data_IF_271791768338
#
_entry.id   IF_271791768338
#
_cell.length_a   1.000
_cell.length_b   1.000
_cell.length_c   1.000
_cell.angle_alpha   90.00
_cell.angle_beta   90.00
_cell.angle_gamma   90.00
#
_symmetry.space_group_name_H-M   'P 1'
#
loop_
_entity.id
_entity.type
_entity.pdbx_description
1 polymer ?
#
# COMPACT_ATOMS: atom_id res chain seq x y z
N UNK A 1 79.33 -34.16 62.80
CA UNK A 1 77.91 -34.27 61.69
C UNK A 1 77.34 -33.25 62.55
N UNK A 2 76.41 -32.18 61.64
CA UNK A 2 75.90 -31.46 61.87
C UNK A 2 74.29 -31.47 61.16
N UNK A 3 73.27 -31.72 62.14
CA UNK A 3 71.99 -32.46 61.74
C UNK A 3 71.30 -31.02 61.07
N UNK A 4 70.97 -30.74 59.72
CA UNK A 4 70.71 -29.55 59.05
C UNK A 4 69.23 -29.99 59.50
N UNK A 5 68.59 -29.44 59.96
CA UNK A 5 66.72 -29.43 60.32
C UNK A 5 66.20 -28.37 58.94
N UNK A 6 65.55 -29.15 58.46
CA UNK A 6 64.92 -29.06 56.84
C UNK A 6 63.42 -27.88 57.29
N UNK A 7 63.17 -26.99 57.29
CA UNK A 7 62.68 -25.67 57.85
C UNK A 7 61.20 -26.32 56.07
N UNK A 8 60.03 -26.82 56.72
CA UNK A 8 59.09 -27.30 55.74
C UNK A 8 58.41 -25.89 55.52
N UNK A 9 58.44 -25.07 54.33
CA UNK A 9 58.11 -24.03 53.69
C UNK A 9 56.47 -24.51 53.63
N UNK A 10 55.77 -23.49 54.14
CA UNK A 10 54.03 -24.22 54.01
C UNK A 10 53.97 -23.41 52.56
N UNK A 11 53.78 -24.10 51.56
CA UNK A 11 53.14 -23.37 50.44
C UNK A 11 52.13 -22.66 50.58
N UNK A 12 51.85 -21.24 49.89
CA UNK A 12 50.28 -20.58 50.43
C UNK A 12 49.26 -21.37 49.36
N UNK A 13 48.38 -21.58 50.09
CA UNK A 13 47.55 -22.40 49.62
C UNK A 13 46.79 -21.39 48.72
N UNK A 14 46.72 -21.40 47.83
CA UNK A 14 45.77 -20.62 46.56
C UNK A 14 44.16 -20.90 46.91
N UNK A 15 44.48 -19.92 48.00
CA UNK A 15 42.86 -19.40 48.49
C UNK A 15 41.43 -19.37 47.36
N UNK A 16 41.29 -20.34 46.88
CA UNK A 16 39.67 -20.39 45.65
C UNK A 16 39.21 -19.67 46.57
N UNK A 17 38.74 -17.78 46.89
CA UNK A 17 37.64 -17.68 47.30
C UNK A 17 36.49 -18.03 46.90
N UNK A 18 35.49 -18.35 47.75
CA UNK A 18 34.24 -19.15 46.53
C UNK A 18 33.26 -17.45 47.10
N UNK A 19 32.79 -17.22 46.39
CA UNK A 19 31.73 -16.05 46.22
C UNK A 19 30.65 -15.84 47.55
N UNK A 20 30.03 -14.83 47.90
CA UNK A 20 29.23 -14.92 48.74
C UNK A 20 28.35 -15.16 48.02
N UNK A 21 27.21 -16.28 48.57
CA UNK A 21 26.20 -16.53 48.38
C UNK A 21 24.82 -15.44 47.95
N UNK A 22 25.18 -13.95 48.99
CA UNK A 22 24.54 -13.25 48.71
C UNK A 22 24.67 -12.07 48.21
N UNK A 23 26.09 -12.56 47.51
CA UNK A 23 26.38 -11.24 46.31
C UNK A 23 25.58 -11.41 45.09
N UNK A 24 25.48 -12.87 45.20
CA UNK A 24 25.63 -13.32 43.66
C UNK A 24 24.11 -13.16 43.71
N UNK A 25 23.38 -13.36 44.64
CA UNK A 25 21.93 -13.01 44.92
C UNK A 25 21.59 -11.37 44.39
N UNK A 26 22.67 -10.13 44.97
CA UNK A 26 22.08 -9.25 44.90
C UNK A 26 22.37 -8.83 43.40
N UNK A 27 22.97 -9.38 42.71
CA UNK A 27 22.98 -9.44 41.61
C UNK A 27 22.32 -9.71 40.41
N UNK A 28 22.03 -11.03 40.64
CA UNK A 28 20.61 -11.89 39.65
C UNK A 28 19.31 -10.70 39.83
N UNK A 29 18.91 -10.75 40.24
CA UNK A 29 17.71 -9.54 40.75
C UNK A 29 18.05 -8.49 39.70
N UNK A 30 18.40 -7.58 39.91
CA UNK A 30 18.68 -6.17 38.98
C UNK A 30 18.99 -6.82 37.18
N UNK A 31 19.74 -7.76 37.17
CA UNK A 31 20.19 -8.48 35.96
C UNK A 31 18.46 -9.10 35.32
N UNK A 32 18.19 -9.74 36.37
CA UNK A 32 16.86 -10.30 35.75
C UNK A 32 15.58 -8.94 35.19
N UNK A 33 15.72 -8.43 36.28
CA UNK A 33 14.61 -7.04 36.05
C UNK A 33 15.23 -6.00 34.32
N UNK A 34 16.47 -6.26 34.35
CA UNK A 34 16.58 -5.28 32.86
C UNK A 34 16.51 -6.62 31.60
N UNK A 35 16.98 -8.05 31.99
CA UNK A 35 16.07 -8.74 31.15
C UNK A 35 14.09 -8.58 30.82
N UNK A 36 13.85 -8.66 32.19
CA UNK A 36 12.48 -8.34 31.57
C UNK A 36 11.75 -7.27 30.88
N UNK A 37 12.91 -5.86 30.89
CA UNK A 37 12.09 -4.76 30.86
C UNK A 37 12.32 -4.91 29.42
N UNK A 38 14.00 -5.26 28.79
CA UNK A 38 13.62 -5.49 27.69
C UNK A 38 13.01 -6.06 26.74
N UNK A 39 12.19 -7.18 27.47
CA UNK A 39 11.45 -7.97 26.59
C UNK A 39 10.22 -7.27 26.84
N UNK A 40 9.67 -6.37 27.74
CA UNK A 40 8.54 -5.65 27.74
C UNK A 40 8.96 -4.71 26.53
N UNK A 41 9.94 -3.97 26.40
CA UNK A 41 9.83 -3.22 25.12
C UNK A 41 10.14 -3.54 23.62
N UNK A 42 10.24 -4.74 23.92
CA UNK A 42 9.91 -5.59 22.45
C UNK A 42 8.89 -5.68 22.13
N UNK A 43 7.64 -6.27 23.14
CA UNK A 43 6.40 -6.28 23.18
C UNK A 43 5.80 -5.01 22.98
N UNK A 44 6.36 -3.85 23.56
CA UNK A 44 5.58 -2.41 22.60
C UNK A 44 6.29 -2.40 21.34
N UNK A 45 7.14 -2.54 21.03
CA UNK A 45 7.46 -2.37 19.79
C UNK A 45 6.96 -2.86 19.07
N UNK A 46 6.45 -4.13 18.32
CA UNK A 46 5.87 -5.16 18.16
C UNK A 46 4.64 -4.54 17.99
N UNK A 47 4.06 -4.03 19.20
CA UNK A 47 2.61 -3.66 19.20
C UNK A 47 2.54 -2.24 18.70
N UNK A 48 3.20 -1.65 18.58
CA UNK A 48 3.45 -0.49 17.66
C UNK A 48 3.44 -0.47 16.28
N UNK A 49 4.16 -1.25 16.04
CA UNK A 49 4.46 -2.21 14.65
C UNK A 49 2.94 -3.09 13.98
N UNK A 50 2.63 -3.68 14.53
CA UNK A 50 1.71 -4.10 14.59
C UNK A 50 0.10 -3.10 14.30
N UNK A 51 -0.01 -2.15 14.84
CA UNK A 51 -1.18 -1.34 14.95
C UNK A 51 -0.54 -0.14 13.52
N UNK A 52 0.41 0.48 13.39
CA UNK A 52 1.06 1.30 12.48
C UNK A 52 0.46 0.28 11.10
N UNK A 53 1.05 -1.08 10.93
CA UNK A 53 0.98 -1.80 9.91
C UNK A 53 -0.65 -2.10 9.73
N UNK A 54 -1.59 -2.34 10.74
CA UNK A 54 -3.04 -2.62 10.50
C UNK A 54 -3.26 -1.19 9.97
N UNK A 55 -3.19 0.12 10.36
CA UNK A 55 -3.76 1.71 9.77
C UNK A 55 -3.29 1.61 8.37
N UNK A 56 -2.03 1.52 8.15
CA UNK A 56 -1.76 1.76 6.51
C UNK A 56 -2.48 0.69 5.75
N UNK A 57 -2.44 -0.58 6.47
CA UNK A 57 -3.11 -1.53 5.22
C UNK A 57 -4.50 -0.85 5.43
N UNK A 58 -5.37 -0.97 6.17
CA UNK A 58 -6.80 -0.25 6.15
C UNK A 58 -6.78 0.71 5.06
N UNK A 59 -5.99 1.95 5.63
CA UNK A 59 -6.10 3.19 4.90
C UNK A 59 -5.70 3.00 3.26
N UNK A 60 -4.52 2.11 2.40
CA UNK A 60 -4.68 1.76 1.40
C UNK A 60 -5.74 0.52 0.94
N UNK A 61 -6.48 0.03 1.38
CA UNK A 61 -7.51 -0.16 1.45
C UNK A 61 -8.95 0.26 0.58
N UNK A 62 -8.91 1.09 1.83
CA UNK A 62 -10.13 2.19 1.36
C UNK A 62 -10.21 3.04 0.36
N UNK A 63 -8.84 3.45 -0.15
CA UNK A 63 -8.61 4.37 -1.16
C UNK A 63 -8.00 4.12 -2.06
N UNK A 64 -7.72 2.29 -2.48
CA UNK A 64 -7.62 1.51 -3.54
C UNK A 64 -9.19 1.42 -4.25
N UNK A 65 -10.26 0.95 -2.82
CA UNK A 65 -11.57 0.90 -3.61
C UNK A 65 -12.25 2.14 -3.75
N UNK A 66 -11.91 3.62 -3.69
CA UNK A 66 -12.41 4.45 -4.55
C UNK A 66 -11.67 5.21 -5.44
N UNK A 67 -10.40 4.66 -5.80
CA UNK A 67 -9.39 5.30 -6.80
C UNK A 67 -9.88 4.74 -8.15
N UNK A 68 -11.12 4.19 -8.39
CA UNK A 68 -11.70 4.29 -9.92
C UNK A 68 -11.67 5.49 -10.81
N UNK A 69 -12.69 6.18 -9.79
CA UNK A 69 -12.83 7.84 -11.05
C UNK A 69 -11.22 8.59 -11.23
N UNK A 70 -9.92 7.86 -10.45
CA UNK A 70 -8.80 8.35 -11.02
C UNK A 70 -8.26 7.54 -12.12
N UNK A 71 -8.88 6.75 -12.37
CA UNK A 71 -7.91 5.71 -13.32
C UNK A 71 -8.70 6.08 -15.07
N UNK A 72 -10.09 6.54 -14.85
CA UNK A 72 -11.00 7.38 -16.16
C UNK A 72 -10.12 8.85 -16.20
N UNK A 73 -9.37 9.71 -15.22
CA UNK A 73 -8.64 10.55 -15.79
C UNK A 73 -7.20 10.79 -16.14
N UNK A 74 -6.71 9.84 -15.24
CA UNK A 74 -5.41 9.14 -15.76
C UNK A 74 -5.33 8.53 -17.37
N UNK A 75 -6.31 7.77 -17.83
CA UNK A 75 -6.77 7.34 -19.24
C UNK A 75 -6.40 8.49 -20.25
N UNK A 76 -7.49 9.55 -19.72
CA UNK A 76 -7.79 11.16 -20.09
C UNK A 76 -6.64 11.92 -20.36
N UNK A 77 -5.59 11.81 -19.35
CA UNK A 77 -4.87 12.66 -19.54
C UNK A 77 -3.72 11.95 -20.78
N UNK A 78 -3.37 10.60 -20.60
CA UNK A 78 -2.45 9.72 -21.49
C UNK A 78 -3.24 9.77 -22.65
N UNK A 79 -4.44 9.88 -23.03
CA UNK A 79 -5.17 10.31 -23.98
C UNK A 79 -5.19 11.93 -24.94
N UNK A 80 -4.96 13.09 -23.83
CA UNK A 80 -5.12 14.25 -24.10
C UNK A 80 -3.31 14.89 -24.93
N UNK A 81 -2.32 14.08 -24.40
CA UNK A 81 -0.85 14.29 -24.36
C UNK A 81 -0.93 13.34 -25.75
N UNK A 82 -1.17 12.21 -26.17
CA UNK A 82 -0.91 11.49 -27.57
C UNK A 82 -1.69 12.63 -28.51
N UNK A 83 -2.64 13.25 -28.29
CA UNK A 83 -3.22 14.30 -29.32
C UNK A 83 -2.06 15.49 -30.05
N UNK A 84 -0.90 15.20 -28.66
CA UNK A 84 0.07 16.25 -29.39
C UNK A 84 -0.49 17.51 -28.40
N UNK A 85 -1.74 17.68 -27.90
CA UNK A 85 -2.30 18.67 -26.58
C UNK A 85 -1.26 18.92 -26.01
N UNK A 86 -0.12 19.68 -26.24
CA UNK A 86 1.00 20.07 -24.72
C UNK A 86 0.25 20.94 -23.49
N UNK A 87 0.52 20.14 -22.74
CA UNK A 87 -0.28 20.76 -21.02
C UNK A 87 0.06 21.89 -20.79
N UNK A 88 -0.31 22.87 -21.47
CA UNK A 88 0.31 24.37 -21.51
C UNK A 88 -0.78 24.71 -21.29
N UNK A 89 -2.11 24.45 -21.34
CA UNK A 89 -3.59 25.49 -21.36
C UNK A 89 -4.29 24.76 -20.11
N UNK A 90 -4.10 23.43 -19.73
CA UNK A 90 -4.80 22.95 -18.18
C UNK A 90 -3.61 23.48 -17.01
N UNK A 91 -2.40 23.65 -16.92
CA UNK A 91 -1.29 23.98 -16.21
C UNK A 91 -1.40 25.41 -15.27
N UNK A 92 -1.70 26.03 -17.02
CA UNK A 92 -1.22 27.39 -16.56
C UNK A 92 -2.15 28.49 -16.09
N UNK A 93 -3.74 28.18 -16.06
CA UNK A 93 -5.39 28.62 -16.02
C UNK A 93 -5.11 28.17 -14.24
N UNK A 94 -4.75 26.77 -14.06
CA UNK A 94 -5.65 26.31 -12.80
C UNK A 94 -4.53 26.20 -11.36
N UNK A 95 -3.40 26.86 -11.57
CA UNK A 95 -2.02 27.05 -11.06
C UNK A 95 -2.60 28.61 -10.65
N UNK A 96 -2.95 29.35 -11.03
CA UNK A 96 -3.37 30.78 -10.35
C UNK A 96 -4.36 30.75 -9.35
N UNK A 97 -5.27 30.00 -9.14
CA UNK A 97 -6.10 29.95 -8.39
C UNK A 97 -6.07 29.43 -6.95
N UNK A 98 -6.50 30.10 -5.68
CA UNK A 98 -5.59 29.96 -4.48
C UNK A 98 -6.61 29.22 -3.60
N UNK A 99 -5.87 28.11 -3.22
CA UNK A 99 -6.47 27.12 -2.17
C UNK A 99 -7.51 27.53 -1.10
N UNK A 100 -8.74 27.25 -1.94
CA UNK A 100 -9.57 28.15 -1.24
C UNK A 100 -10.68 26.57 -0.89
N UNK A 101 -10.33 25.87 -0.57
CA UNK A 101 -11.01 24.64 -0.74
C UNK A 101 -10.70 23.52 -0.04
N UNK A 102 -9.87 23.51 0.79
CA UNK A 102 -9.79 22.66 2.19
C UNK A 102 -11.35 22.71 2.99
N UNK A 103 -12.21 23.43 3.30
CA UNK A 103 -13.55 23.36 3.59
C UNK A 103 -14.40 22.15 3.03
N UNK A 104 -14.16 21.92 1.77
CA UNK A 104 -14.81 21.11 0.69
C UNK A 104 -15.05 19.80 1.48
N UNK A 105 -13.51 19.66 1.31
CA UNK A 105 -12.63 17.85 1.44
C UNK A 105 -13.08 17.89 3.07
N UNK A 106 -12.99 18.46 4.41
CA UNK A 106 -13.49 18.05 5.80
C UNK A 106 -14.96 18.05 5.85
N UNK A 107 -15.95 18.59 4.79
CA UNK A 107 -17.55 18.40 5.28
C UNK A 107 -17.53 16.95 4.45
N UNK A 108 -16.99 16.99 3.53
CA UNK A 108 -17.34 15.39 2.83
C UNK A 108 -16.59 14.12 3.31
N UNK A 109 -15.21 14.49 4.05
CA UNK A 109 -14.38 13.20 4.38
C UNK A 109 -15.02 12.77 5.23
N UNK A 110 -16.22 13.47 6.34
CA UNK A 110 -17.00 12.74 7.08
C UNK A 110 -18.37 12.21 6.38
N UNK A 111 -19.06 12.14 5.43
CA UNK A 111 -19.78 12.06 4.86
C UNK A 111 -19.57 10.78 3.46
N UNK A 112 -18.31 11.06 3.13
CA UNK A 112 -17.52 9.97 2.45
C UNK A 112 -17.16 9.26 3.19
N UNK A 113 -17.07 8.64 4.25
CA UNK A 113 -16.36 8.01 5.43
C UNK A 113 -17.09 7.52 6.29
N UNK A 114 -18.19 7.78 6.62
CA UNK A 114 -19.45 7.70 7.41
C UNK A 114 -20.89 6.58 7.45
N UNK A 115 -20.77 6.96 5.84
CA UNK A 115 -21.68 6.32 5.38
C UNK A 115 -21.07 5.80 4.22
N UNK A 116 -20.56 4.55 3.94
CA UNK A 116 -20.39 3.48 2.83
C UNK A 116 -20.03 4.47 1.65
N UNK A 117 -18.97 4.26 0.21
CA UNK A 117 -19.44 4.37 -0.71
C UNK A 117 -20.77 3.90 -1.39
N UNK A 118 -21.54 4.20 -0.84
CA UNK A 118 -22.69 3.78 -1.56
C UNK A 118 -22.49 4.44 -2.47
N UNK A 119 -23.68 4.39 -3.71
CA UNK A 119 -24.40 4.61 -5.15
C UNK A 119 -24.72 5.88 -5.16
N UNK A 120 -25.14 6.44 -3.85
CA UNK A 120 -25.90 8.05 -4.13
C UNK A 120 -25.18 8.97 -4.14
N UNK A 121 -24.08 9.27 -4.61
CA UNK A 121 -22.96 10.25 -4.57
C UNK A 121 -22.77 10.20 -5.97
N UNK A 122 -21.71 9.57 -5.97
CA UNK A 122 -21.99 9.10 -7.72
C UNK A 122 -22.85 8.92 -8.32
N UNK A 123 -23.95 8.34 -8.43
CA UNK A 123 -25.40 8.14 -8.53
C UNK A 123 -25.99 9.39 -8.57
N UNK A 124 -26.23 10.40 -7.84
CA UNK A 124 -26.44 11.63 -7.76
C UNK A 124 -25.73 12.61 -8.99
N UNK A 125 -24.10 12.34 -8.91
CA UNK A 125 -23.40 12.99 -10.32
C UNK A 125 -23.90 12.71 -11.49
N UNK A 126 -24.23 11.21 -11.48
CA UNK A 126 -24.49 10.49 -12.72
C UNK A 126 -25.67 11.04 -12.61
N UNK A 127 -26.76 11.50 -12.13
CA UNK A 127 -28.50 11.37 -12.15
C UNK A 127 -28.27 13.02 -12.88
N UNK A 128 -27.36 13.81 -12.34
CA UNK A 128 -27.05 15.20 -12.72
C UNK A 128 -26.69 15.18 -14.54
N UNK A 129 -25.88 13.61 -14.88
CA UNK A 129 -25.58 13.81 -16.74
C UNK A 129 -26.42 13.05 -16.90
N UNK A 130 -27.45 12.08 -16.35
CA UNK A 130 -28.37 11.78 -17.22
C UNK A 130 -29.98 12.42 -17.43
N UNK A 131 -29.87 13.34 -16.33
CA UNK A 131 -30.67 14.80 -16.05
C UNK A 131 -30.62 15.39 -17.42
N UNK A 132 -30.01 15.76 -17.76
CA UNK A 132 -29.45 16.64 -18.98
C UNK A 132 -29.85 16.12 -20.46
N UNK A 133 -30.86 15.88 -20.64
CA UNK A 133 -31.17 15.16 -21.99
C UNK A 133 -31.84 16.13 -23.05
N UNK A 134 -31.11 17.46 -23.36
CA UNK A 134 -31.08 17.92 -24.52
C UNK A 134 -30.45 18.50 -25.39
N UNK A 135 -30.07 18.47 -26.44
CA UNK A 135 -28.93 18.92 -27.36
C UNK A 135 -27.98 19.62 -27.75
N UNK A 136 -28.47 20.48 -26.88
CA UNK A 136 -27.94 22.43 -27.86
C UNK A 136 -26.93 23.02 -26.59
N UNK A 137 -27.57 22.56 -25.02
CA UNK A 137 -26.70 23.26 -23.91
C UNK A 137 -25.70 22.58 -23.70
N UNK A 138 -25.02 21.51 -23.93
CA UNK A 138 -24.68 20.29 -23.22
C UNK A 138 -23.02 20.46 -23.32
N UNK A 139 -22.12 21.10 -23.88
CA UNK A 139 -21.15 21.15 -24.55
C UNK A 139 -20.19 22.29 -23.20
N UNK A 140 -21.42 23.16 -23.01
CA UNK A 140 -20.73 24.20 -22.06
C UNK A 140 -20.85 23.49 -21.06
N UNK A 141 -21.83 23.18 -20.41
CA UNK A 141 -22.00 22.78 -19.01
C UNK A 141 -21.14 21.24 -18.65
N UNK A 142 -20.93 20.33 -19.95
CA UNK A 142 -19.92 19.11 -19.85
C UNK A 142 -18.32 19.77 -19.59
N UNK A 143 -18.33 20.92 -20.56
CA UNK A 143 -16.78 21.19 -20.25
C UNK A 143 -16.67 22.00 -19.04
N UNK A 144 -17.28 22.79 -18.32
CA UNK A 144 -17.54 23.15 -17.10
C UNK A 144 -17.47 22.00 -15.81
N UNK A 145 -17.93 21.19 -15.98
CA UNK A 145 -17.93 19.74 -15.29
C UNK A 145 -16.50 19.05 -14.97
N UNK A 146 -16.13 18.88 -16.26
CA UNK A 146 -14.61 18.16 -16.36
C UNK A 146 -13.63 19.42 -16.27
N UNK A 147 -13.60 20.53 -16.54
CA UNK A 147 -12.62 21.41 -16.18
C UNK A 147 -12.66 21.87 -14.51
N UNK A 148 -13.72 21.62 -13.98
CA UNK A 148 -14.37 21.52 -12.33
C UNK A 148 -13.46 20.07 -11.64
N UNK A 149 -13.84 18.67 -12.15
CA UNK A 149 -13.09 17.91 -11.88
C UNK A 149 -11.89 17.67 -12.34
N UNK A 150 -11.24 17.95 -13.24
CA UNK A 150 -9.43 18.19 -14.01
C UNK A 150 -8.84 18.73 -13.13
N UNK A 151 -9.44 19.82 -11.89
CA UNK A 151 -8.70 20.53 -11.48
C UNK A 151 -8.51 20.30 -10.02
N UNK A 152 -9.38 18.91 -9.11
CA UNK A 152 -10.00 18.40 -7.94
C UNK A 152 -8.44 17.16 -8.87
N UNK A 153 -8.18 16.54 -9.69
CA UNK A 153 -7.75 16.02 -9.92
C UNK A 153 -6.56 16.09 -9.94
N UNK A 154 -5.98 17.21 -10.44
CA UNK A 154 -4.42 17.67 -10.52
C UNK A 154 -4.20 18.19 -8.79
N UNK A 155 -4.89 18.81 -8.06
CA UNK A 155 -4.93 19.38 -6.61
C UNK A 155 -4.39 18.08 -5.98
N UNK A 156 -5.36 17.02 -6.15
CA UNK A 156 -5.53 15.90 -5.57
C UNK A 156 -3.52 14.85 -5.75
N UNK A 157 -3.49 14.75 -7.26
CA UNK A 157 -1.97 14.24 -7.58
C UNK A 157 -1.22 15.22 -6.84
N UNK A 158 -1.13 16.16 -6.42
CA UNK A 158 -0.07 17.27 -5.78
C UNK A 158 0.51 16.69 -5.26
N UNK A 159 -0.17 17.68 -3.73
CA UNK A 159 -0.13 17.02 -2.33
C UNK A 159 -1.25 17.11 -1.17
N UNK A 160 -2.17 17.37 -1.57
CA UNK A 160 -3.55 17.26 -1.44
C UNK A 160 -3.33 16.00 -1.18
N UNK A 161 -2.41 14.64 -1.69
CA UNK A 161 -2.73 13.29 -1.62
C UNK A 161 -2.61 12.81 0.22
N UNK A 162 -1.75 13.33 0.38
CA UNK A 162 -0.84 13.54 1.88
C UNK A 162 -2.24 13.84 2.79
N UNK A 163 -2.75 15.35 2.70
CA UNK A 163 -4.02 15.23 3.56
C UNK A 163 -4.93 14.37 3.78
N UNK A 164 -5.31 14.07 2.99
CA UNK A 164 -6.61 12.80 2.08
C UNK A 164 -6.10 11.32 3.54
N UNK A 165 -4.78 11.30 3.09
CA UNK A 165 -4.23 9.63 3.84
C UNK A 165 -3.89 9.85 4.78
N UNK A 166 -3.52 10.53 5.58
CA UNK A 166 -3.30 11.58 6.85
C UNK A 166 -4.60 11.27 8.29
N UNK A 167 -5.47 12.24 7.26
CA UNK A 167 -6.78 12.00 8.02
C UNK A 167 -7.04 10.43 8.08
N UNK A 168 -7.46 9.49 6.91
CA UNK A 168 -7.94 8.11 7.16
C UNK A 168 -6.62 7.47 7.71
N UNK A 169 -5.65 7.78 7.98
CA UNK A 169 -4.60 7.07 8.95
C UNK A 169 -4.54 7.21 9.80
N UNK A 170 -5.60 8.66 10.56
CA UNK A 170 -5.31 8.90 11.58
C UNK A 170 -7.10 8.07 12.13
N UNK A 171 -7.62 8.45 11.65
CA UNK A 171 -9.04 7.33 11.89
C UNK A 171 -8.44 6.05 12.23
N UNK A 172 -7.89 5.53 11.48
CA UNK A 172 -7.58 4.00 12.00
C UNK A 172 -6.50 3.88 12.97
N UNK A 173 -5.71 4.87 13.24
CA UNK A 173 -4.96 4.67 14.45
C UNK A 173 -5.43 5.42 16.04
N UNK A 174 -6.56 6.28 15.89
CA UNK A 174 -7.76 6.18 16.84
C UNK A 174 -7.88 5.04 17.97
N UNK A 175 -7.99 4.29 17.03
CA UNK A 175 -8.26 2.63 17.80
C UNK A 175 -6.99 2.28 18.77
N UNK A 176 -5.81 3.05 18.61
CA UNK A 176 -4.96 2.19 19.35
C UNK A 176 -4.46 4.13 20.05
N UNK A 177 -3.76 3.91 21.31
CA UNK A 177 -3.15 4.47 22.01
C UNK A 177 -1.76 5.22 21.52
N UNK A 178 -1.56 5.95 20.31
CA UNK A 178 -0.08 6.04 19.76
C UNK A 178 -0.49 7.54 19.68
N UNK A 179 0.85 8.55 19.19
CA UNK A 179 1.01 9.75 19.83
C UNK A 179 1.13 10.41 18.05
N UNK A 180 0.31 11.07 17.85
CA UNK A 180 0.60 11.97 16.24
C UNK A 180 1.67 12.00 16.11
N UNK A 181 2.12 12.88 17.05
CA UNK A 181 3.44 13.53 17.22
C UNK A 181 5.04 12.82 16.69
N UNK A 182 4.21 11.39 16.67
CA UNK A 182 5.61 10.31 16.50
C UNK A 182 5.50 9.90 14.85
N UNK A 183 4.21 10.26 14.38
CA UNK A 183 3.95 9.62 13.23
C UNK A 183 4.03 10.66 11.77
N UNK A 184 4.92 10.22 10.74
CA UNK A 184 4.45 10.94 9.60
C UNK A 184 4.95 9.94 8.57
N UNK A 185 4.00 10.41 7.46
CA UNK A 185 4.02 9.95 6.13
C UNK A 185 4.75 10.02 5.46
N UNK A 186 5.68 9.08 4.68
CA UNK A 186 6.78 9.23 4.12
C UNK A 186 6.51 9.17 2.35
N UNK A 187 5.62 9.00 2.08
CA UNK A 187 5.11 8.52 0.61
C UNK A 187 3.96 8.08 0.36
N UNK A 188 3.43 9.07 -0.26
CA UNK A 188 1.87 8.61 -0.93
C UNK A 188 2.12 8.60 -2.17
N UNK A 189 1.14 7.71 -2.89
CA UNK A 189 0.86 7.41 -4.28
C UNK A 189 -0.20 6.95 -4.74
N UNK A 190 -1.01 7.77 -5.27
CA UNK A 190 -2.14 7.15 -6.24
C UNK A 190 -1.90 7.10 -7.43
N UNK A 191 -2.73 5.91 -8.23
CA UNK A 191 -2.96 5.85 -9.22
C UNK A 191 -2.94 6.76 -10.57
N UNK A 192 -1.99 6.98 -11.24
CA UNK A 192 -1.51 8.17 -12.30
C UNK A 192 -1.64 7.85 -13.50
N UNK A 193 -1.45 8.72 -14.62
CA UNK A 193 -1.10 8.50 -15.66
C UNK A 193 0.54 8.17 -15.97
N UNK A 194 0.43 7.29 -17.17
CA UNK A 194 1.62 7.15 -18.09
C UNK A 194 2.85 7.55 -18.17
N UNK A 195 2.17 9.23 -18.08
CA UNK A 195 3.17 10.14 -18.66
C UNK A 195 3.58 10.63 -17.23
N UNK A 196 2.72 10.59 -16.37
CA UNK A 196 3.27 11.28 -14.81
C UNK A 196 3.69 10.30 -14.22
N UNK A 197 3.28 8.77 -14.30
CA UNK A 197 4.00 7.98 -13.62
C UNK A 197 5.98 7.65 -14.19
N UNK A 198 5.95 7.83 -15.27
CA UNK A 198 7.18 8.05 -15.96
C UNK A 198 8.26 8.99 -15.39
N UNK A 199 7.47 10.48 -15.20
CA UNK A 199 8.31 11.93 -14.79
C UNK A 199 8.88 11.31 -13.11
N UNK A 200 7.84 10.67 -12.59
CA UNK A 200 7.45 10.87 -11.06
C UNK A 200 8.86 9.36 -11.01
N UNK A 201 9.35 8.26 -11.70
CA UNK A 201 10.06 7.59 -11.70
C UNK A 201 11.25 7.66 -10.78
N UNK A 202 12.01 8.83 -11.04
CA UNK A 202 12.88 9.26 -10.76
C UNK A 202 13.58 10.31 -9.52
N UNK A 203 11.62 9.77 -8.73
CA UNK A 203 11.56 10.96 -7.34
C UNK A 203 12.66 10.70 -6.18
N UNK A 204 13.27 11.78 -5.69
CA UNK A 204 14.34 11.45 -4.01
C UNK A 204 13.56 10.55 -4.14
N UNK A 205 12.50 10.73 -3.37
CA UNK A 205 11.58 9.94 -2.30
C UNK A 205 11.18 8.68 -2.38
N UNK A 206 11.58 8.22 -3.23
CA UNK A 206 11.63 6.81 -3.59
C UNK A 206 12.65 5.97 -2.97
N UNK A 207 13.49 6.60 -3.26
CA UNK A 207 15.20 6.30 -2.62
C UNK A 207 14.93 6.20 -1.29
N UNK A 208 14.88 7.59 -0.77
CA UNK A 208 14.92 7.44 0.39
C UNK A 208 13.54 6.78 1.04
N UNK A 209 12.71 6.33 0.90
CA UNK A 209 11.21 5.30 0.96
C UNK A 209 11.58 3.88 1.23
N UNK A 210 12.90 3.57 -0.27
CA UNK A 210 13.05 1.92 -0.09
C UNK A 210 12.66 1.79 -1.17
N UNK A 211 11.58 1.99 -1.37
CA UNK A 211 10.66 1.50 -2.22
C UNK A 211 10.95 1.90 -3.85
N UNK A 212 10.75 0.90 -5.15
CA UNK A 212 11.95 1.39 -6.12
C UNK A 212 10.22 0.89 -7.18
N UNK A 213 10.05 1.82 -8.16
CA UNK A 213 8.70 2.20 -9.27
C UNK A 213 9.53 0.76 -9.91
N UNK A 214 8.44 0.07 -10.81
CA UNK A 214 8.43 -1.06 -11.80
C UNK A 214 8.34 -2.38 -10.64
N UNK A 215 9.63 -2.45 -9.56
CA UNK A 215 9.68 -3.38 -8.82
C UNK A 215 8.75 -3.87 -7.84
N UNK A 216 8.43 -2.53 -6.96
CA UNK A 216 8.18 -2.60 -6.08
C UNK A 216 6.20 -2.36 -5.78
N UNK A 217 5.83 -1.67 -7.04
CA UNK A 217 4.72 -1.04 -7.43
C UNK A 217 4.21 -0.47 -8.56
N UNK A 218 3.37 -0.39 -9.19
CA UNK A 218 3.26 0.06 -10.59
C UNK A 218 2.43 1.25 -10.70
N UNK A 219 2.12 2.49 -11.85
CA UNK A 219 1.12 2.96 -12.29
C UNK A 219 -0.18 2.98 -11.03
N UNK A 220 -1.08 1.76 -11.28
CA UNK A 220 -2.01 1.73 -11.05
C UNK A 220 -2.21 1.44 -9.36
N UNK A 221 -0.99 1.34 -8.72
CA UNK A 221 -1.19 0.96 -7.50
C UNK A 221 -1.40 1.97 -6.43
N UNK A 222 -2.18 1.84 -5.37
CA UNK A 222 -2.12 3.01 -4.21
C UNK A 222 -0.74 2.41 -3.42
N UNK A 223 0.41 3.21 -2.89
CA UNK A 223 1.47 3.35 -2.21
C UNK A 223 1.40 3.85 -1.00
N UNK A 224 1.55 3.51 0.06
CA UNK A 224 1.26 4.31 1.54
C UNK A 224 2.24 3.88 2.54
N UNK A 225 3.54 4.78 2.66
CA UNK A 225 4.53 4.39 3.51
C UNK A 225 3.94 5.58 5.38
N UNK A 226 4.44 4.81 5.94
CA UNK A 226 4.43 5.77 6.92
C UNK A 226 5.52 5.18 8.24
N UNK A 227 5.82 6.03 8.45
CA UNK A 227 6.93 6.16 10.19
C UNK A 227 6.16 6.44 11.53
N UNK A 228 6.98 5.49 12.05
CA UNK A 228 6.87 6.09 13.50
C UNK A 228 8.05 6.37 13.94
N UNK A 229 8.07 7.09 14.76
CA UNK A 229 9.66 7.43 15.82
C UNK A 229 8.85 6.54 17.53
N UNK A 230 9.82 5.49 17.72
CA UNK A 230 9.55 4.75 19.15
C UNK A 230 10.50 5.50 19.83
N UNK A 231 10.26 5.96 21.06
CA UNK A 231 11.21 6.21 21.93
C UNK A 231 11.42 5.29 23.07
N UNK A 232 12.57 4.74 23.22
CA UNK A 232 12.82 3.31 24.05
C UNK A 232 13.71 4.07 25.42
N UNK A 233 12.57 4.29 26.25
CA UNK A 233 13.34 4.23 28.16
C UNK A 233 14.28 4.02 28.81
N UNK A 234 15.55 3.74 27.64
CA UNK A 234 16.35 2.76 28.42
C UNK A 234 17.62 3.89 29.52
N UNK A 235 17.88 3.63 30.57
CA UNK A 235 18.31 5.20 31.23
C UNK A 235 19.76 4.96 31.01
N UNK A 236 20.28 4.04 30.03
CA UNK A 236 22.16 4.25 29.79
C UNK A 236 22.01 4.41 28.02
N UNK A 237 21.38 4.39 26.89
CA UNK A 237 21.76 4.94 25.76
C UNK A 237 21.31 6.13 25.71
N UNK A 238 21.81 7.38 25.01
CA UNK A 238 21.55 8.50 25.02
C UNK A 238 20.88 8.49 23.35
N UNK A 239 21.07 7.60 22.74
CA UNK A 239 20.02 8.04 21.24
C UNK A 239 19.05 6.55 21.33
N UNK A 240 18.42 6.71 21.60
CA UNK A 240 17.31 5.69 22.37
C UNK A 240 15.62 5.43 20.99
N UNK A 241 15.68 6.60 19.62
CA UNK A 241 14.68 6.46 18.97
C UNK A 241 14.87 5.31 17.76
N UNK A 242 13.64 4.71 18.10
CA UNK A 242 13.84 3.37 16.83
C UNK A 242 12.79 3.94 15.47
N UNK A 243 13.08 4.06 14.50
CA UNK A 243 12.25 4.48 13.71
C UNK A 243 11.84 2.89 12.88
N UNK A 244 9.90 3.09 12.89
CA UNK A 244 9.49 1.86 12.50
C UNK A 244 8.49 2.42 10.89
N UNK A 245 9.05 1.73 9.99
CA UNK A 245 8.60 1.85 9.00
C UNK A 245 7.68 0.91 8.33
N UNK A 246 6.14 1.38 8.20
CA UNK A 246 5.42 0.79 7.36
C UNK A 246 4.33 0.77 5.80
N UNK A 247 4.60 -0.42 5.28
CA UNK A 247 4.20 0.31 4.03
C UNK A 247 3.27 -0.50 3.60
N UNK A 248 1.92 -0.13 2.58
CA UNK A 248 0.92 -0.77 2.05
C UNK A 248 1.27 -0.39 0.34
N UNK A 249 1.38 -1.78 -0.02
CA UNK A 249 0.92 -1.57 -1.96
C UNK A 249 -0.77 -2.10 -2.16
N UNK A 250 -1.68 -1.26 -2.86
CA UNK A 250 -2.70 -1.72 -2.82
C UNK A 250 -3.56 -1.52 -4.26
N UNK A 251 -3.64 -2.34 -5.08
CA UNK A 251 -3.84 -1.86 -6.66
C UNK A 251 -5.34 -1.50 -6.70
N UNK A 252 -5.21 -0.26 -6.87
CA UNK A 252 -6.48 0.62 -6.84
C UNK A 252 -7.84 -0.23 -8.11
N UNK A 253 -9.10 -0.22 -7.49
CA UNK A 253 -10.42 -0.87 -7.88
C UNK A 253 -10.10 -2.44 -8.20
N UNK A 254 -9.57 -2.95 -7.03
CA UNK A 254 -9.22 -4.25 -6.47
C UNK A 254 -10.49 -4.19 -5.40
N UNK A 255 -11.95 -4.83 -5.73
CA UNK A 255 -12.69 -4.98 -4.50
C UNK A 255 -12.57 -6.38 -4.30
N UNK A 256 -11.34 -6.78 -4.08
CA UNK A 256 -11.35 -8.12 -3.33
C UNK A 256 -9.76 -8.78 -3.38
N UNK A 257 -8.76 -9.26 -2.53
CA UNK A 257 -7.92 -10.06 -2.35
C UNK A 257 -6.77 -9.34 -2.97
N UNK A 258 -5.57 -9.58 -2.01
CA UNK A 258 -4.12 -9.94 -2.34
C UNK A 258 -3.57 -8.58 -2.31
N UNK A 259 -3.04 -8.06 -0.72
CA UNK A 259 -2.08 -8.28 0.14
C UNK A 259 -0.83 -7.90 -0.60
N UNK A 260 -0.20 -6.67 0.27
CA UNK A 260 0.99 -6.40 0.38
C UNK A 260 1.93 -7.42 -0.76
N UNK A 261 2.54 -6.90 -1.36
CA UNK A 261 3.58 -7.22 -2.92
C UNK A 261 5.06 -6.62 -1.84
N UNK A 262 5.41 -6.90 -0.57
CA UNK A 262 6.78 -6.23 -0.69
C UNK A 262 7.60 -7.48 -1.28
N UNK A 263 8.36 -7.04 -1.60
CA UNK A 263 9.23 -8.06 -2.92
C UNK A 263 10.61 -8.74 -2.57
N UNK A 264 10.35 -9.39 -0.99
CA UNK A 264 11.18 -10.10 -0.17
C UNK A 264 10.46 -10.85 0.12
N UNK A 265 10.67 -12.35 -0.03
CA UNK A 265 10.10 -13.43 0.28
C UNK A 265 8.79 -14.01 0.26
N UNK A 266 8.39 -14.03 -0.97
CA UNK A 266 7.20 -15.01 -1.48
C UNK A 266 6.90 -15.47 -3.05
N UNK A 267 8.12 -15.26 -3.56
CA UNK A 267 7.68 -15.87 -5.15
C UNK A 267 7.43 -17.08 -5.56
N UNK A 268 6.46 -17.78 -4.57
CA UNK A 268 6.00 -18.61 -5.13
C UNK A 268 4.26 -18.61 -5.51
N UNK A 269 3.71 -18.08 -5.48
CA UNK A 269 1.83 -18.38 -6.17
C UNK A 269 1.72 -17.41 -7.10
N UNK A 270 2.23 -16.45 -7.57
CA UNK A 270 2.04 -15.69 -8.83
C UNK A 270 2.25 -16.14 -10.11
N UNK A 271 3.24 -17.18 -9.67
CA UNK A 271 3.89 -18.01 -11.22
C UNK A 271 2.76 -19.24 -11.39
N UNK A 272 1.72 -19.43 -10.35
CA UNK A 272 0.64 -20.18 -10.92
C UNK A 272 -0.61 -19.97 -10.85
N UNK A 273 -0.86 -18.36 -10.54
CA UNK A 273 -2.26 -17.57 -10.98
C UNK A 273 -2.04 -17.23 -12.57
N UNK A 274 -0.98 -16.71 -13.22
CA UNK A 274 -0.65 -16.54 -14.54
C UNK A 274 -1.16 -17.35 -15.52
N UNK A 275 -0.35 -18.77 -15.00
CA UNK A 275 -0.92 -20.13 -15.73
C UNK A 275 -1.99 -20.84 -15.61
N UNK A 276 -2.76 -20.20 -15.03
CA UNK A 276 -4.66 -20.68 -14.93
C UNK A 276 -5.14 -19.89 -15.42
N UNK A 277 -4.81 -18.44 -15.96
CA UNK A 277 -5.65 -18.15 -16.92
C UNK A 277 -5.05 -18.10 -18.45
N UNK A 278 -4.16 -18.46 -18.33
CA UNK A 278 -3.43 -18.88 -20.19
C UNK A 278 -4.01 -19.91 -20.36
N UNK A 279 -4.47 -21.02 -18.92
CA UNK A 279 -4.97 -22.46 -19.71
C UNK A 279 -6.76 -22.78 -19.49
N UNK A 280 -7.53 -21.46 -19.98
CA UNK A 280 -9.03 -21.79 -19.79
C UNK A 280 -9.72 -21.05 -21.61
N UNK A 281 -10.14 -22.47 -21.95
CA UNK A 281 -10.93 -22.34 -23.27
C UNK A 281 -11.76 -22.78 -23.41
N UNK A 282 -12.31 -22.40 -24.40
CA UNK A 282 -14.03 -22.69 -24.52
C UNK A 282 -14.89 -23.26 -25.60
N UNK A 283 -15.69 -23.95 -24.68
CA UNK A 283 -16.24 -24.85 -25.75
C UNK A 283 -17.96 -24.04 -26.18
N UNK A 284 -18.72 -25.17 -27.14
CA UNK A 284 -20.39 -24.53 -27.43
C UNK A 284 -21.04 -26.17 -26.74
N UNK A 285 -22.06 -25.80 -26.46
CA UNK A 285 -22.49 -26.71 -25.96
C UNK A 285 -23.31 -28.34 -27.08
N UNK A 286 -22.85 -27.90 -28.31
CA UNK A 286 -23.00 -28.52 -29.46
C UNK A 286 -21.80 -29.23 -30.17
N UNK A 287 -20.96 -27.93 -29.84
CA UNK A 287 -19.84 -28.20 -31.04
C UNK A 287 -18.59 -29.13 -30.46
N UNK A 288 -17.93 -30.10 -31.34
CA UNK A 288 -16.85 -31.11 -30.92
C UNK A 288 -15.44 -30.13 -31.14
N UNK A 289 -15.36 -28.57 -30.67
CA UNK A 289 -14.65 -28.21 -30.98
C UNK A 289 -14.18 -27.34 -29.81
N UNK A 290 -12.87 -27.39 -29.16
CA UNK A 290 -12.73 -25.77 -28.34
C UNK A 290 -11.99 -24.22 -29.50
N UNK A 291 -11.79 -23.24 -28.41
CA UNK A 291 -12.13 -22.22 -29.19
C UNK A 291 -11.90 -21.23 -27.92
N UNK A 292 -10.77 -20.17 -28.61
CA UNK A 292 -10.63 -19.20 -27.57
C UNK A 292 -11.43 -17.70 -27.41
N UNK A 293 -11.73 -17.15 -26.54
CA UNK A 293 -12.50 -16.32 -25.98
C UNK A 293 -13.22 -15.21 -26.60
N UNK A 294 -12.53 -14.93 -27.81
CA UNK A 294 -13.29 -14.14 -29.00
C UNK A 294 -13.67 -14.91 -30.82
N UNK A 295 -13.84 -16.15 -30.46
CA UNK A 295 -14.40 -16.82 -31.42
C UNK A 295 -15.73 -16.57 -31.97
N UNK A 296 -15.67 -16.26 -33.28
CA UNK A 296 -17.54 -16.02 -34.05
C UNK A 296 -18.34 -17.12 -33.93
N UNK A 297 -17.72 -18.22 -33.29
CA UNK A 297 -19.27 -19.72 -32.87
C UNK A 297 -19.35 -19.84 -31.69
N UNK A 298 -18.45 -18.57 -31.06
CA UNK A 298 -18.84 -18.60 -29.06
C UNK A 298 -20.49 -17.72 -28.75
N UNK A 299 -20.91 -17.21 -29.76
CA UNK A 299 -21.90 -16.28 -30.12
C UNK A 299 -23.24 -16.69 -29.18
N UNK A 300 -23.49 -17.81 -29.79
CA UNK A 300 -24.92 -18.62 -29.35
C UNK A 300 -24.73 -19.03 -27.95
N UNK A 301 -23.20 -19.76 -27.62
CA UNK A 301 -22.75 -20.51 -26.54
C UNK A 301 -21.69 -20.33 -25.69
N UNK A 302 -21.21 -20.10 -24.77
CA UNK A 302 -19.70 -19.88 -24.40
C UNK A 302 -19.53 -20.48 -23.02
N UNK A 303 -18.53 -21.79 -22.82
CA UNK A 303 -19.03 -22.52 -21.83
C UNK A 303 -17.18 -22.99 -21.53
N UNK A 304 -16.93 -22.39 -20.15
CA UNK A 304 -15.19 -22.40 -19.84
C UNK A 304 -14.91 -23.34 -19.52
N UNK A 305 -13.51 -24.34 -20.15
CA UNK A 305 -12.93 -25.60 -19.24
C UNK A 305 -11.90 -25.20 -19.92
N UNK A 306 -10.77 -25.98 -18.93
CA UNK A 306 -9.65 -26.67 -18.97
C UNK A 306 -8.87 -26.63 -20.17
N UNK A 307 -7.92 -26.21 -20.54
CA UNK A 307 -6.89 -26.33 -21.98
C UNK A 307 -6.88 -28.07 -22.05
N UNK A 308 -6.69 -28.89 -20.68
CA UNK A 308 -6.05 -29.96 -20.98
C UNK A 308 -6.86 -31.45 -20.96
N UNK A 309 -8.56 -30.83 -20.00
CA UNK A 309 -9.78 -30.97 -20.42
C UNK A 309 -10.11 -31.40 -22.05
N UNK A 310 -10.12 -30.05 -22.48
CA UNK A 310 -10.07 -29.72 -24.00
C UNK A 310 -9.67 -30.79 -24.39
N UNK A 311 -8.28 -30.92 -24.76
CA UNK A 311 -7.45 -31.51 -25.70
C UNK A 311 -7.73 -33.28 -25.11
N UNK A 312 -8.51 -33.95 -24.22
CA UNK A 312 -8.91 -35.24 -24.12
C UNK A 312 -10.34 -35.48 -24.91
N UNK A 313 -10.81 -34.46 -25.21
CA UNK A 313 -12.31 -34.70 -25.75
C UNK A 313 -12.84 -33.90 -26.93
N UNK A 314 -11.96 -32.61 -27.30
CA UNK A 314 -12.44 -31.71 -28.01
C UNK A 314 -11.33 -31.18 -29.37
N UNK A 315 -11.63 -31.09 -30.15
CA UNK A 315 -10.58 -30.88 -31.80
C UNK A 315 -10.57 -28.91 -31.42
N UNK A 316 -9.03 -28.37 -31.69
CA UNK A 316 -8.59 -27.44 -32.30
C UNK A 316 -9.62 -26.62 -32.96
N UNK A 317 -10.45 -25.20 -32.60
CA UNK A 317 -10.91 -24.45 -34.11
C UNK A 317 -9.72 -24.23 -35.01
N UNK A 318 -10.18 -24.72 -36.08
CA UNK A 318 -9.45 -23.84 -37.60
C UNK A 318 -9.40 -22.01 -36.93
N UNK A 319 -10.38 -21.88 -37.10
CA UNK A 319 -10.43 -20.40 -37.04
C UNK A 319 -9.90 -19.43 -35.89
N UNK A 320 -9.84 -20.07 -35.51
CA UNK A 320 -9.30 -19.05 -33.80
C UNK A 320 -7.99 -19.40 -33.25
N UNK A 321 -7.76 -21.00 -33.92
CA UNK A 321 -6.28 -21.67 -33.77
C UNK A 321 -5.50 -21.16 -32.64
N UNK A 322 -6.71 -21.93 -31.18
CA UNK A 322 -5.95 -21.71 -29.62
C UNK A 322 -5.00 -22.75 -29.68
#
# INVERSE_FOLDING_TARGET
>A
MKKVMQVKRKNPLVQTSKGSLTVEAALVLPLFLFAFLLFLFMLKVVYIQAALDHAVKETGREIAAVAYPLSFFNEWEDELLAEGEENTFLTKELKGRESSFLPVYGEYIGDIFADGFVEGNLGKLWAITNGLSGQDGRSSIENSIIKKLSAYYYDLQEDSKYVVVDTLLFKHLETYELKAENLALCLVNLPQSKNSYNNNKDDPRYQESGLFPELDFSKEDVVIQAQYNVTIPLPFLTDNTVLLKSTAVERAWLHGSNGVYTNRDEKGYLETLQNEIESTVYITRTGEKYHLSNCRYLRKSKIPISLEEAKKGYQPCKVCRP
#
